data_IF_361478657265
#
_entry.id   IF_361478657265
#
_cell.length_a   1.000
_cell.length_b   1.000
_cell.length_c   1.000
_cell.angle_alpha   90.00
_cell.angle_beta   90.00
_cell.angle_gamma   90.00
#
_symmetry.space_group_name_H-M   'P 1'
#
loop_
_entity.id
_entity.type
_entity.pdbx_description
1 polymer ?
#
# COMPACT_ATOMS: atom_id res chain seq x y z
N UNK A 1 -6.22 -5.90 -6.63
CA UNK A 1 -7.52 -5.03 -7.49
C UNK A 1 -8.46 -6.43 -7.73
N UNK A 2 -8.16 -7.47 -8.83
CA UNK A 2 -8.62 -8.62 -8.82
C UNK A 2 -9.41 -9.48 -7.86
N UNK A 3 -7.98 -9.66 -7.40
CA UNK A 3 -9.29 -10.67 -5.75
C UNK A 3 -10.04 -9.33 -4.86
N UNK A 4 -9.51 -8.50 -4.82
CA UNK A 4 -10.48 -7.24 -4.32
C UNK A 4 -12.13 -7.14 -4.83
N UNK A 5 -11.56 -7.08 -6.13
CA UNK A 5 -13.35 -6.84 -6.97
C UNK A 5 -14.03 -8.25 -7.13
N UNK A 6 -13.26 -9.24 -6.84
CA UNK A 6 -13.98 -10.77 -7.36
C UNK A 6 -14.26 -11.04 -5.72
N UNK A 7 -14.22 -10.48 -4.71
CA UNK A 7 -15.00 -10.82 -3.20
C UNK A 7 -16.35 -9.85 -2.98
N UNK A 8 -16.68 -8.85 -3.68
CA UNK A 8 -17.77 -8.20 -4.40
C UNK A 8 -19.10 -9.47 -4.94
N UNK A 9 -18.61 -10.30 -5.46
CA UNK A 9 -19.25 -11.03 -6.10
C UNK A 9 -19.01 -12.18 -5.60
N UNK A 10 -20.49 -13.34 -5.98
CA UNK A 10 -20.49 -15.13 -5.47
C UNK A 10 -19.25 -15.44 -6.53
N UNK A 11 -19.05 -16.51 -6.09
CA UNK A 11 -17.85 -17.42 -6.80
C UNK A 11 -18.75 -17.53 -8.84
N UNK A 12 -19.87 -18.20 -8.57
CA UNK A 12 -20.90 -18.82 -9.71
C UNK A 12 -20.54 -17.32 -10.68
N UNK A 13 -20.37 -16.03 -10.76
CA UNK A 13 -20.30 -15.39 -11.07
C UNK A 13 -19.40 -14.61 -12.08
N UNK A 14 -18.54 -15.29 -11.41
CA UNK A 14 -16.85 -15.24 -11.68
C UNK A 14 -16.25 -16.44 -12.75
N UNK A 15 -16.04 -15.76 -14.15
CA UNK A 15 -15.83 -16.58 -15.19
C UNK A 15 -14.18 -15.85 -15.36
N UNK A 16 -13.19 -16.74 -15.94
CA UNK A 16 -11.85 -16.74 -16.43
C UNK A 16 -11.99 -17.51 -18.21
N UNK A 17 -11.79 -16.50 -18.75
CA UNK A 17 -11.46 -16.86 -20.25
C UNK A 17 -10.50 -17.89 -20.42
N UNK A 18 -10.22 -18.85 -21.48
CA UNK A 18 -8.84 -19.84 -21.26
C UNK A 18 -7.42 -19.00 -20.93
N UNK A 19 -6.43 -19.10 -20.10
CA UNK A 19 -5.48 -18.64 -19.77
C UNK A 19 -4.68 -19.50 -20.67
N UNK A 20 -4.17 -18.78 -21.65
CA UNK A 20 -3.31 -19.42 -22.59
C UNK A 20 -1.64 -19.03 -22.14
N UNK A 21 -1.64 -17.24 -21.69
CA UNK A 21 -0.31 -17.02 -21.00
C UNK A 21 0.28 -17.97 -19.94
N UNK A 22 2.12 -18.71 -20.64
CA UNK A 22 2.50 -19.07 -19.77
C UNK A 22 2.45 -18.65 -18.17
N UNK A 23 2.33 -17.50 -18.13
CA UNK A 23 2.59 -17.08 -16.81
C UNK A 23 1.39 -17.77 -15.92
N UNK A 24 0.13 -17.97 -16.04
CA UNK A 24 -1.33 -18.35 -15.63
C UNK A 24 -0.65 -19.02 -14.89
N UNK A 25 0.44 -19.79 -14.22
CA UNK A 25 0.57 -20.33 -12.85
C UNK A 25 1.31 -19.10 -11.86
N UNK A 26 1.41 -17.79 -12.34
CA UNK A 26 1.70 -17.62 -11.44
C UNK A 26 0.70 -17.03 -10.74
N UNK A 27 -0.64 -16.71 -11.29
CA UNK A 27 -1.91 -16.24 -10.97
C UNK A 27 -2.56 -17.31 -9.60
N UNK A 28 -2.54 -18.63 -9.99
CA UNK A 28 -2.61 -19.65 -9.33
C UNK A 28 -1.54 -19.89 -7.18
N UNK A 29 -0.31 -19.31 -7.76
CA UNK A 29 1.21 -19.45 -6.73
C UNK A 29 0.87 -18.05 -5.62
N UNK A 30 -0.17 -17.16 -6.59
CA UNK A 30 -0.72 -15.96 -5.95
C UNK A 30 -1.48 -16.24 -4.98
N UNK A 31 -2.24 -17.07 -5.03
CA UNK A 31 -3.51 -17.49 -4.69
C UNK A 31 -4.67 -17.04 -5.07
N UNK A 32 -5.25 -16.63 -6.17
CA UNK A 32 -6.04 -15.68 -6.91
C UNK A 32 -7.15 -16.41 -6.59
N UNK A 33 -7.28 -17.81 -7.43
CA UNK A 33 -8.06 -18.65 -7.88
C UNK A 33 -8.81 -19.16 -6.19
N UNK A 34 -7.88 -19.14 -5.11
CA UNK A 34 -8.44 -19.59 -3.58
C UNK A 34 -8.97 -18.13 -3.44
N UNK A 35 -8.72 -17.09 -3.21
CA UNK A 35 -9.25 -16.19 -2.74
C UNK A 35 -10.54 -15.84 -3.53
N UNK A 36 -10.88 -16.25 -4.80
CA UNK A 36 -11.91 -15.97 -5.60
C UNK A 36 -13.13 -17.06 -5.10
N UNK A 37 -12.68 -18.35 -4.59
CA UNK A 37 -13.17 -19.14 -4.61
C UNK A 37 -13.78 -20.24 -5.67
N UNK A 38 -12.94 -20.17 -6.83
CA UNK A 38 -12.97 -20.85 -7.83
C UNK A 38 -11.94 -21.91 -8.17
N UNK A 39 -12.66 -23.65 -8.71
CA UNK A 39 -11.12 -24.21 -9.01
C UNK A 39 -10.53 -23.78 -9.58
N UNK A 40 -9.16 -24.22 -10.07
CA UNK A 40 -7.84 -24.20 -10.60
C UNK A 40 -8.00 -25.24 -11.84
N UNK A 41 -8.56 -25.33 -13.08
CA UNK A 41 -7.85 -26.13 -13.97
C UNK A 41 -6.04 -26.33 -14.24
N UNK A 42 -5.49 -24.96 -13.52
CA UNK A 42 -3.92 -24.94 -13.65
C UNK A 42 -3.46 -25.99 -12.77
N UNK A 43 -2.68 -27.31 -13.54
CA UNK A 43 -1.67 -28.03 -12.30
C UNK A 43 -0.39 -26.85 -12.22
N UNK A 44 -0.29 -26.74 -10.97
CA UNK A 44 1.52 -26.27 -10.98
C UNK A 44 2.00 -27.10 -9.66
N UNK A 45 3.99 -27.50 -9.93
CA UNK A 45 4.42 -27.62 -8.97
C UNK A 45 4.51 -26.63 -7.75
N UNK A 46 3.89 -26.77 -6.69
CA UNK A 46 4.36 -25.80 -5.85
C UNK A 46 5.74 -26.25 -4.65
N UNK A 47 6.40 -25.03 -5.19
CA UNK A 47 7.51 -24.77 -4.18
C UNK A 47 7.50 -23.56 -3.19
N UNK A 48 7.95 -23.85 -2.45
CA UNK A 48 7.55 -23.27 -0.75
C UNK A 48 7.97 -21.26 -1.00
N UNK A 49 7.10 -20.76 -0.97
CA UNK A 49 6.91 -19.18 -1.39
C UNK A 49 8.20 -18.47 -0.15
N UNK A 50 8.63 -19.52 0.83
CA UNK A 50 9.32 -18.97 2.13
C UNK A 50 10.82 -17.80 1.37
N UNK A 51 10.55 -16.62 1.60
CA UNK A 51 11.72 -15.93 1.08
C UNK A 51 11.71 -15.42 0.06
N UNK A 52 9.98 -15.64 -0.72
CA UNK A 52 10.10 -14.76 -2.69
C UNK A 52 9.28 -14.06 -2.39
N UNK A 53 7.52 -14.60 -2.06
CA UNK A 53 6.50 -13.76 -1.84
C UNK A 53 5.60 -13.84 -0.78
N UNK A 54 4.71 -13.14 -0.30
CA UNK A 54 3.34 -13.75 0.21
C UNK A 54 2.50 -13.48 -0.55
N UNK A 55 1.69 -14.71 -0.94
CA UNK A 55 0.23 -14.41 -1.47
C UNK A 55 -0.76 -13.56 -1.02
N UNK A 56 -1.61 -13.52 -2.30
CA UNK A 56 -2.34 -12.45 -1.69
C UNK A 56 -3.25 -12.87 -0.77
N UNK A 57 -3.30 -11.75 0.53
CA UNK A 57 -3.90 -12.47 1.58
C UNK A 57 -4.60 -11.18 2.29
N UNK A 58 -6.08 -11.72 2.88
CA UNK A 58 -6.94 -11.11 3.10
C UNK A 58 -6.97 -10.79 4.53
N UNK A 59 -6.82 -9.34 4.64
CA UNK A 59 -6.48 -8.39 5.94
C UNK A 59 -7.53 -8.00 6.36
N UNK A 60 -8.65 -8.18 7.61
CA UNK A 60 -9.62 -8.06 8.46
C UNK A 60 -9.34 -7.34 9.87
N UNK A 61 -8.22 -7.72 10.13
CA UNK A 61 -7.91 -6.87 11.48
C UNK A 61 -6.57 -6.62 11.85
N UNK A 62 -5.93 -6.27 12.98
CA UNK A 62 -5.27 -5.28 13.00
C UNK A 62 -4.04 -6.73 13.41
N UNK A 63 -4.52 -8.07 14.00
CA UNK A 63 -3.75 -9.51 14.01
C UNK A 63 -3.47 -9.66 12.39
N UNK A 64 -4.11 -9.80 11.37
CA UNK A 64 -3.97 -10.17 10.25
C UNK A 64 -2.43 -9.39 9.68
N UNK A 65 -2.80 -7.82 10.10
CA UNK A 65 -1.86 -6.97 9.14
C UNK A 65 -0.10 -7.10 9.83
N UNK A 66 -0.69 -7.58 11.58
CA UNK A 66 0.72 -8.01 12.15
C UNK A 66 1.58 -9.51 11.57
N UNK A 67 0.82 -9.96 11.34
CA UNK A 67 1.43 -11.83 10.95
C UNK A 67 2.31 -10.99 9.28
N UNK A 68 0.87 -10.20 8.79
CA UNK A 68 1.74 -10.26 6.99
C UNK A 68 3.05 -9.52 6.96
N UNK A 69 2.86 -8.53 7.89
CA UNK A 69 4.27 -7.47 8.28
C UNK A 69 5.47 -8.50 8.66
N UNK A 70 4.86 -9.50 9.53
CA UNK A 70 6.31 -10.32 9.82
C UNK A 70 6.59 -11.27 8.75
N UNK A 71 5.96 -11.95 8.15
CA UNK A 71 6.06 -12.64 6.97
C UNK A 71 7.24 -11.54 6.08
N UNK A 72 6.71 -10.46 6.19
CA UNK A 72 7.28 -9.36 4.99
C UNK A 72 8.76 -9.09 5.26
N UNK A 73 9.04 -8.44 6.73
CA UNK A 73 10.16 -8.20 6.84
C UNK A 73 11.26 -8.80 6.62
N UNK A 74 11.56 -10.41 6.57
CA UNK A 74 12.26 -11.22 6.29
C UNK A 74 12.83 -10.75 4.96
N UNK A 75 11.84 -10.62 3.40
CA UNK A 75 11.63 -10.24 2.52
C UNK A 75 12.59 -8.93 1.91
N UNK A 76 12.75 -8.35 2.83
CA UNK A 76 13.50 -6.87 2.48
C UNK A 76 14.73 -6.59 2.57
N UNK A 77 15.45 -7.82 3.27
CA UNK A 77 16.85 -8.05 3.26
C UNK A 77 17.35 -6.95 3.96
N UNK A 78 16.71 -5.87 4.43
CA UNK A 78 17.50 -4.85 5.27
C UNK A 78 17.92 -4.96 6.67
N UNK A 79 18.87 -3.79 7.23
CA UNK A 79 19.05 -4.21 8.48
C UNK A 79 17.43 -3.95 9.15
N UNK A 80 17.53 -4.44 10.75
CA UNK A 80 16.81 -4.99 11.82
C UNK A 80 15.53 -3.41 11.48
N UNK A 81 16.14 -1.93 11.98
CA UNK A 81 15.39 -1.27 12.01
C UNK A 81 14.86 -0.48 11.01
N UNK A 82 15.50 -0.90 9.80
CA UNK A 82 14.88 0.19 8.36
C UNK A 82 13.93 -1.10 7.94
N UNK A 83 14.07 -2.27 8.23
CA UNK A 83 13.16 -3.56 7.60
C UNK A 83 11.51 -2.80 8.79
N UNK A 84 11.77 -2.55 10.03
CA UNK A 84 10.65 -2.25 10.75
C UNK A 84 10.09 -0.89 10.48
N UNK A 85 10.62 0.01 9.89
CA UNK A 85 10.30 1.26 9.53
C UNK A 85 9.31 0.67 8.47
N UNK A 86 9.79 -0.12 6.49
CA UNK A 86 9.33 -0.13 6.24
C UNK A 86 7.79 -1.15 6.57
N UNK A 87 7.88 -1.99 7.27
CA UNK A 87 7.10 -2.64 8.31
C UNK A 87 5.85 -1.75 8.60
N UNK A 88 6.40 -0.79 9.66
CA UNK A 88 5.66 0.22 9.96
C UNK A 88 4.80 1.10 9.37
N UNK A 89 5.42 1.80 8.13
CA UNK A 89 4.38 2.50 6.55
C UNK A 89 3.70 1.24 6.00
N UNK A 90 3.83 0.20 5.62
CA UNK A 90 2.87 -1.22 5.26
C UNK A 90 1.53 -0.92 6.13
N UNK A 91 1.83 -1.38 7.63
CA UNK A 91 0.87 -1.16 8.28
C UNK A 91 -0.29 -0.36 8.52
N UNK A 92 0.30 1.20 8.36
CA UNK A 92 -0.19 2.48 8.46
C UNK A 92 -1.64 1.94 7.28
N UNK A 93 -0.72 1.90 6.20
CA UNK A 93 -1.68 1.70 4.97
C UNK A 93 -2.56 0.87 5.08
N UNK A 94 -2.51 -0.20 5.62
CA UNK A 94 -3.16 -1.28 5.79
C UNK A 94 -4.18 -1.00 6.67
N UNK A 95 -3.71 -0.49 7.75
CA UNK A 95 -4.79 0.11 8.67
C UNK A 95 -6.02 0.76 8.37
N UNK A 96 -5.02 1.99 7.75
CA UNK A 96 -6.16 2.90 7.06
C UNK A 96 -7.44 2.20 6.25
N UNK A 97 -7.21 1.27 5.24
CA UNK A 97 -8.44 0.19 5.46
C UNK A 97 -9.25 -0.15 6.02
N UNK A 98 -8.89 -1.01 7.44
CA UNK A 98 -9.63 -1.40 8.20
C UNK A 98 -10.34 0.00 9.00
N UNK A 99 -9.94 1.06 9.12
CA UNK A 99 -10.22 2.25 10.02
C UNK A 99 -10.77 3.01 9.13
N UNK A 100 -10.36 2.96 7.66
CA UNK A 100 -11.31 4.53 7.28
C UNK A 100 -12.32 3.84 6.20
N UNK A 101 -11.92 2.77 5.10
CA UNK A 101 -12.36 2.51 4.11
C UNK A 101 -13.73 1.93 4.37
N UNK A 102 -14.05 1.40 5.30
CA UNK A 102 -15.43 0.69 5.39
C UNK A 102 -15.52 -0.16 4.48
N UNK A 103 -14.54 -0.87 3.99
CA UNK A 103 -14.95 -1.95 3.23
C UNK A 103 -15.34 -3.27 3.98
N UNK A 104 -16.77 -3.85 3.14
CA UNK A 104 -16.85 -4.88 3.91
C UNK A 104 -15.74 -6.48 3.65
N UNK A 105 -15.50 -6.54 3.37
CA UNK A 105 -14.25 -7.60 2.49
C UNK A 105 -12.66 -7.23 3.10
N UNK A 106 -12.29 -6.02 3.84
CA UNK A 106 -11.20 -5.39 4.04
C UNK A 106 -9.97 -5.39 3.01
N UNK A 107 -8.77 -5.65 3.45
CA UNK A 107 -8.02 -5.24 2.50
C UNK A 107 -7.21 -6.14 1.76
N UNK A 108 -6.60 -6.15 0.45
CA UNK A 108 -6.25 -7.32 -0.15
C UNK A 108 -4.59 -6.88 -0.34
N UNK A 109 -4.09 -7.98 0.28
CA UNK A 109 -2.30 -7.34 0.61
C UNK A 109 -1.40 -8.55 -0.33
N UNK A 110 -0.47 -8.03 -1.05
CA UNK A 110 0.72 -9.38 -1.75
C UNK A 110 1.75 -8.44 -0.86
N UNK A 111 3.06 -9.30 -1.58
CA UNK A 111 4.30 -8.92 -1.65
C UNK A 111 5.17 -9.75 -2.48
N UNK A 112 5.89 -9.22 -3.01
CA UNK A 112 6.95 -10.12 -3.91
C UNK A 112 8.35 -9.47 -3.64
N UNK A 113 9.64 -10.32 -3.58
CA UNK A 113 10.93 -9.96 -4.02
C UNK A 113 11.39 -10.58 -5.05
N UNK A 114 11.83 -9.87 -5.59
CA UNK A 114 12.64 -9.64 -7.18
C UNK A 114 14.13 -9.93 -6.79
N UNK A 115 14.88 -10.88 -6.46
CA UNK A 115 16.43 -11.30 -6.53
C UNK A 115 17.00 -10.57 -7.49
N UNK A 116 16.81 -11.01 -8.72
CA UNK A 116 17.52 -9.85 -9.79
C UNK A 116 17.83 -8.62 -10.08
N UNK A 117 16.87 -7.89 -9.45
CA UNK A 117 17.01 -6.23 -9.09
C UNK A 117 16.54 -6.14 -7.75
N UNK A 118 17.45 -7.03 -6.76
CA UNK A 118 17.30 -6.79 -5.39
C UNK A 118 16.20 -5.72 -4.66
N UNK A 119 14.85 -6.01 -5.53
CA UNK A 119 13.57 -5.07 -4.92
C UNK A 119 12.39 -5.96 -4.40
N UNK A 120 11.89 -5.29 -3.92
CA UNK A 120 10.23 -5.92 -3.15
C UNK A 120 9.15 -4.88 -4.20
N UNK A 121 8.01 -6.35 -4.38
CA UNK A 121 7.08 -4.87 -5.04
C UNK A 121 5.75 -5.57 -3.77
N UNK A 122 4.97 -4.33 -2.96
CA UNK A 122 4.25 -4.13 -2.51
C UNK A 122 2.51 -3.75 -3.18
N UNK A 123 1.42 -4.42 -3.01
CA UNK A 123 -0.11 -4.35 -3.34
C UNK A 123 -0.73 -4.47 -2.44
N UNK A 124 -1.57 -3.33 -2.19
CA UNK A 124 -3.39 -2.75 -1.27
C UNK A 124 -4.22 -2.53 -2.08
N UNK A 125 -5.22 -3.40 -2.17
CA UNK A 125 -6.80 -3.14 -2.71
C UNK A 125 -7.79 -3.31 -1.61
N UNK A 126 -8.92 -2.45 -1.59
CA UNK A 126 -9.78 -2.65 -0.65
C UNK A 126 -11.02 -2.10 -1.87
N UNK A 127 -12.04 -2.74 -1.59
CA UNK A 127 -13.51 -2.21 -1.85
C UNK A 127 -14.02 -0.88 -0.85
N UNK A 128 -13.37 -0.45 -0.57
CA UNK A 128 -14.44 0.47 0.23
C UNK A 128 -14.67 2.06 0.20
N UNK A 129 -15.34 3.07 0.79
CA UNK A 129 -16.04 4.24 -0.01
C UNK A 129 -14.75 5.02 -0.87
N UNK A 130 -13.25 4.54 -0.66
CA UNK A 130 -12.25 5.86 -1.62
C UNK A 130 -12.07 6.64 -0.96
N UNK A 131 -11.00 7.32 -1.44
CA UNK A 131 -10.63 8.36 -0.77
C UNK A 131 -11.30 10.05 -0.79
N UNK A 132 -11.72 9.67 -1.62
CA UNK A 132 -12.50 11.05 -1.38
C UNK A 132 -13.32 11.12 -0.61
N UNK A 133 -14.66 10.75 -0.25
CA UNK A 133 -15.29 10.21 0.51
C UNK A 133 -14.57 9.92 2.11
N UNK A 134 -13.36 9.52 2.17
CA UNK A 134 -12.47 9.55 3.39
C UNK A 134 -12.20 10.93 3.83
N UNK A 135 -11.51 11.49 2.92
CA UNK A 135 -10.81 12.72 2.62
C UNK A 135 -11.68 14.12 2.75
N UNK A 136 -12.69 13.95 2.49
CA UNK A 136 -14.03 15.08 2.31
C UNK A 136 -14.54 15.10 3.96
N UNK A 137 -14.17 14.57 4.64
CA UNK A 137 -14.43 14.68 6.19
C UNK A 137 -13.93 15.75 7.05
N UNK A 138 -12.79 16.06 6.32
CA UNK A 138 -12.34 17.40 6.86
C UNK A 138 -11.19 18.06 5.99
N UNK A 139 -11.03 17.69 4.77
CA UNK A 139 -10.48 18.52 3.27
C UNK A 139 -11.58 18.36 2.08
N UNK A 140 -11.83 19.40 1.51
CA UNK A 140 -12.70 19.39 0.20
C UNK A 140 -12.06 19.40 -0.71
N UNK A 141 -12.42 18.35 -1.54
CA UNK A 141 -11.90 18.32 -2.87
C UNK A 141 -12.90 17.91 -4.01
N UNK A 142 -13.08 18.70 -4.91
CA UNK A 142 -14.04 18.46 -6.06
C UNK A 142 -13.99 16.98 -7.05
N UNK A 143 -12.52 16.80 -7.13
CA UNK A 143 -12.09 15.28 -7.83
C UNK A 143 -11.61 14.36 -7.01
N UNK A 144 -11.77 13.24 -7.82
CA UNK A 144 -11.43 12.20 -6.87
C UNK A 144 -9.25 12.10 -7.18
N UNK A 145 -8.96 12.93 -8.51
CA UNK A 145 -7.53 13.44 -8.36
C UNK A 145 -7.26 14.53 -7.74
N UNK A 146 -8.14 15.50 -7.05
CA UNK A 146 -7.55 16.55 -6.23
C UNK A 146 -7.41 15.27 -4.61
N UNK A 147 -8.51 14.96 -4.22
CA UNK A 147 -8.43 13.97 -2.90
C UNK A 147 -7.43 12.96 -2.99
N UNK A 148 -6.65 12.58 -3.68
CA UNK A 148 -5.30 11.94 -3.79
C UNK A 148 -4.34 12.82 -4.10
N UNK A 149 -4.38 14.05 -4.78
CA UNK A 149 -3.53 15.18 -4.07
C UNK A 149 -3.22 15.35 -2.82
N UNK A 150 -4.19 15.67 -2.24
CA UNK A 150 -4.31 15.81 -1.03
C UNK A 150 -4.10 15.13 0.24
N UNK A 151 -4.29 13.35 -0.30
CA UNK A 151 -3.68 12.57 0.81
C UNK A 151 -2.62 12.15 0.46
N UNK A 152 -2.18 12.44 -0.44
CA UNK A 152 -0.21 12.43 -0.72
C UNK A 152 0.39 13.50 -0.29
N UNK A 153 0.10 14.37 0.24
CA UNK A 153 0.65 16.04 1.16
C UNK A 153 0.71 16.22 2.30
N UNK A 154 2.16 15.53 2.81
CA UNK A 154 2.05 15.32 4.05
C UNK A 154 1.45 16.13 5.20
N UNK A 155 0.72 15.36 6.38
CA UNK A 155 -0.22 16.07 7.48
C UNK A 155 -1.50 16.13 7.31
N UNK A 156 -1.61 15.87 5.89
CA UNK A 156 -3.30 15.57 5.53
C UNK A 156 -4.06 14.46 5.76
N UNK A 157 -4.92 14.44 6.51
CA UNK A 157 -5.94 13.18 6.91
C UNK A 157 -7.51 13.76 6.82
N UNK A 158 -8.09 12.47 6.45
CA UNK A 158 -9.75 13.24 6.66
C UNK A 158 -10.25 12.84 7.95
N UNK A 159 -8.95 12.71 9.10
CA UNK A 159 -9.70 12.95 10.85
C UNK A 159 -9.34 14.12 11.05
N UNK A 160 -8.64 14.41 10.95
CA UNK A 160 -9.10 16.36 11.29
C UNK A 160 -8.11 17.50 10.29
N UNK A 161 -9.10 18.44 10.30
CA UNK A 161 -8.74 19.37 9.14
C UNK A 161 -7.30 20.32 9.66
N UNK A 162 -7.05 20.24 10.90
CA UNK A 162 -5.34 20.50 11.09
C UNK A 162 -3.79 20.14 10.04
N UNK A 163 -3.61 20.58 9.78
CA UNK A 163 -2.49 20.05 9.49
C UNK A 163 -1.61 19.42 10.17
N UNK A 164 -0.89 18.34 9.60
CA UNK A 164 0.26 17.47 10.97
C UNK A 164 -0.49 16.53 11.22
N UNK A 165 -2.15 16.65 11.45
CA UNK A 165 -2.74 15.45 12.02
C UNK A 165 -2.79 15.38 13.08
N UNK A 166 -3.00 14.62 14.39
CA UNK A 166 -2.76 14.53 15.33
C UNK A 166 -1.36 13.39 15.38
N UNK A 167 -0.69 13.53 17.09
CA UNK A 167 0.57 12.43 17.02
C UNK A 167 0.23 10.89 16.72
N UNK A 168 -1.28 10.66 17.18
CA UNK A 168 -1.38 9.47 16.34
C UNK A 168 -2.16 8.77 15.41
N UNK A 169 -2.64 10.17 14.49
CA UNK A 169 -3.08 10.23 12.87
C UNK A 169 -2.49 11.18 11.88
N UNK A 170 -1.09 11.29 12.28
CA UNK A 170 -0.59 12.04 10.72
C UNK A 170 -0.89 12.12 9.68
N UNK A 171 -1.53 11.28 9.29
CA UNK A 171 -2.13 10.85 7.24
C UNK A 171 -0.38 11.16 6.58
N UNK A 172 0.44 10.25 7.09
CA UNK A 172 1.61 10.34 6.88
C UNK A 172 2.12 8.82 5.96
N UNK A 173 1.56 8.11 5.95
CA UNK A 173 2.09 6.78 5.44
C UNK A 173 1.89 6.59 3.99
N UNK A 174 0.77 7.58 3.08
CA UNK A 174 1.11 7.21 1.78
C UNK A 174 2.37 8.31 1.40
N UNK A 175 2.42 9.97 1.89
CA UNK A 175 3.29 10.70 1.82
C UNK A 175 5.02 9.83 1.93
N UNK A 176 5.37 9.15 2.66
CA UNK A 176 6.56 8.00 3.21
C UNK A 176 7.21 7.51 2.35
N UNK A 177 5.61 6.20 1.88
CA UNK A 177 5.84 4.72 0.79
C UNK A 177 6.34 5.62 -0.23
N UNK A 178 5.47 7.05 -0.44
CA UNK A 178 5.55 7.38 -2.16
C UNK A 178 7.20 8.11 -1.94
N UNK A 179 7.33 8.84 -0.72
CA UNK A 179 9.08 9.42 -0.82
C UNK A 179 10.19 8.31 -1.13
N UNK A 180 10.09 7.14 -0.25
CA UNK A 180 10.50 6.17 -0.18
C UNK A 180 10.99 5.50 -1.74
N UNK A 181 9.69 5.43 -2.11
CA UNK A 181 9.89 5.18 -4.13
C UNK A 181 10.82 6.21 -4.82
N UNK A 182 10.64 7.69 -4.75
CA UNK A 182 10.97 8.58 -5.36
C UNK A 182 12.54 8.88 -5.00
N UNK A 183 13.44 8.17 -3.85
CA UNK A 183 14.49 8.08 -3.09
C UNK A 183 14.66 7.28 -4.15
N UNK A 184 14.59 6.41 -4.04
CA UNK A 184 14.65 4.56 -4.56
C UNK A 184 14.92 5.17 -6.67
N UNK A 185 13.82 6.01 -7.01
CA UNK A 185 13.63 6.06 -8.72
C UNK A 185 12.66 4.58 -8.92
N UNK A 186 12.05 4.11 -7.84
CA UNK A 186 11.02 3.41 -8.26
C UNK A 186 9.57 3.87 -8.36
N UNK A 187 8.46 2.67 -9.09
CA UNK A 187 7.19 3.45 -9.15
C UNK A 187 6.60 3.21 -7.95
N UNK A 188 5.29 4.58 -7.26
CA UNK A 188 4.42 4.37 -6.95
C UNK A 188 3.25 4.32 -7.65
N UNK A 189 2.31 4.02 -7.18
CA UNK A 189 0.85 4.49 -7.76
C UNK A 189 -0.23 4.09 -6.58
N UNK A 190 -1.17 5.52 -6.83
CA UNK A 190 -2.15 5.11 -6.82
C UNK A 190 -3.95 5.81 -7.01
N UNK A 191 -4.79 4.52 -6.77
CA UNK A 191 -6.08 5.01 -7.59
C UNK A 191 -7.07 4.96 -7.08
N UNK A 192 -8.32 5.35 -6.87
CA UNK A 192 -9.62 6.00 -6.33
C UNK A 192 -10.66 6.21 -6.77
N UNK A 193 -11.97 5.74 -6.93
CA UNK A 193 -12.74 6.45 -7.71
C UNK A 193 -12.31 6.62 -9.56
N UNK A 194 -12.35 8.07 -10.07
CA UNK A 194 -11.74 8.27 -11.07
C UNK A 194 -10.46 8.66 -10.97
N UNK A 195 -9.79 8.86 -10.14
CA UNK A 195 -8.63 9.49 -9.68
C UNK A 195 -7.31 8.19 -9.95
N UNK A 196 -6.51 8.71 -10.73
CA UNK A 196 -5.18 7.75 -11.09
C UNK A 196 -3.92 8.87 -11.11
N UNK A 197 -3.08 8.24 -9.87
CA UNK A 197 -1.42 8.72 -9.78
C UNK A 197 -0.45 7.71 -9.86
N UNK A 198 0.57 8.03 -10.64
CA UNK A 198 1.60 7.38 -10.56
C UNK A 198 3.10 8.26 -10.73
N UNK A 199 3.74 7.71 -9.74
CA UNK A 199 4.78 8.06 -9.35
C UNK A 199 5.89 7.39 -10.60
N UNK A 200 6.68 8.37 -11.60
CA UNK A 200 7.24 7.91 -12.37
C UNK A 200 8.90 8.03 -11.87
N UNK A 201 9.90 7.39 -12.67
CA UNK A 201 11.28 7.60 -12.51
C UNK A 201 11.64 8.74 -12.59
N UNK A 202 12.51 9.12 -11.70
CA UNK A 202 12.85 10.54 -11.54
C UNK A 202 13.90 10.56 -12.34
N UNK A 203 14.77 11.57 -13.07
CA UNK A 203 15.85 11.93 -13.58
C UNK A 203 16.79 11.98 -12.90
N UNK A 204 18.24 11.42 -12.89
CA UNK A 204 19.38 11.62 -12.29
C UNK A 204 20.01 12.94 -11.97
N UNK A 205 19.61 13.91 -10.70
CA UNK A 205 20.15 15.13 -10.68
C UNK A 205 20.86 15.16 -9.72
N UNK A 206 21.96 15.95 -9.09
CA UNK A 206 22.78 16.41 -8.07
C UNK A 206 22.08 16.41 -7.06
N UNK A 207 21.10 17.67 -7.18
CA UNK A 207 20.31 17.70 -5.77
C UNK A 207 18.98 17.13 -5.93
N UNK A 208 18.68 16.93 -4.74
CA UNK A 208 17.32 15.31 -4.37
C UNK A 208 16.78 16.30 -3.04
N UNK A 209 15.31 16.77 -3.80
CA UNK A 209 14.48 17.42 -2.81
C UNK A 209 13.35 16.54 -2.78
N UNK A 210 13.08 16.46 -1.43
CA UNK A 210 11.42 15.85 -1.34
C UNK A 210 10.40 16.80 -1.34
N UNK A 211 9.43 16.45 -2.21
CA UNK A 211 8.57 18.02 -2.46
C UNK A 211 7.36 17.68 -1.65
N UNK A 212 6.48 17.98 -0.86
CA UNK A 212 5.53 18.08 -0.25
C UNK A 212 4.10 18.40 -1.13
N UNK A 213 4.03 19.10 -2.09
CA UNK A 213 3.43 18.82 -3.26
C UNK A 213 4.03 17.39 -3.93
N UNK A 214 3.02 16.48 -4.13
CA UNK A 214 3.33 15.19 -4.79
C UNK A 214 3.18 15.86 -6.39
N UNK A 215 2.53 16.41 -7.22
CA UNK A 215 2.32 16.99 -8.24
C UNK A 215 3.64 17.51 -9.31
N UNK A 216 4.71 18.27 -8.29
CA UNK A 216 6.01 18.41 -8.86
C UNK A 216 6.93 17.72 -8.97
N UNK A 217 6.82 16.05 -8.28
CA UNK A 217 7.21 14.97 -8.86
C UNK A 217 7.35 14.91 -10.11
N UNK A 218 7.83 14.04 -11.03
CA UNK A 218 7.59 13.66 -12.46
C UNK A 218 6.60 12.50 -12.09
N UNK A 219 5.45 12.68 -12.95
CA UNK A 219 4.32 11.69 -12.37
C UNK A 219 3.43 11.60 -14.00
N UNK A 220 2.45 10.38 -13.93
CA UNK A 220 1.81 10.39 -15.06
C UNK A 220 -0.13 10.40 -14.33
N UNK A 221 -0.64 10.92 -14.67
CA UNK A 221 -2.30 11.32 -14.20
C UNK A 221 -3.15 10.38 -15.53
N UNK A 222 -4.49 10.08 -14.86
CA UNK A 222 -5.85 10.27 -15.92
C UNK A 222 -5.94 11.12 -16.59
N UNK A 223 -6.18 11.29 -17.64
CA UNK A 223 -6.25 12.24 -19.00
C UNK A 223 -8.02 12.07 -18.71
N UNK A 224 -8.76 13.26 -18.62
CA UNK A 224 -10.03 13.76 -19.02
C UNK A 224 -10.64 12.93 -20.67
N UNK A 225 -9.64 13.23 -21.65
CA UNK A 225 -9.92 12.68 -22.50
C UNK A 225 -9.88 11.12 -22.66
N UNK A 226 -9.34 10.40 -21.85
CA UNK A 226 -9.75 8.91 -21.69
C UNK A 226 -9.29 8.81 -20.22
N UNK A 227 -10.58 9.06 -19.52
CA UNK A 227 -10.96 8.69 -17.78
C UNK A 227 -10.43 6.95 -17.82
N UNK A 228 -9.88 6.67 -16.18
CA UNK A 228 -10.39 5.54 -15.78
C UNK A 228 -11.18 5.20 -15.49
N UNK A 229 -11.42 3.72 -15.97
CA UNK A 229 -12.82 3.54 -15.19
C UNK A 229 -12.93 3.75 -13.45
N UNK A 230 -14.37 3.76 -12.88
CA UNK A 230 -14.77 4.13 -11.60
C UNK A 230 -13.91 2.96 -10.67
N UNK A 231 -13.18 2.92 -9.56
CA UNK A 231 -12.72 2.40 -8.50
C UNK A 231 -13.48 2.56 -7.41
N UNK A 232 -14.13 1.59 -7.25
CA UNK A 232 -14.85 1.85 -5.41
C UNK A 232 -14.02 1.06 -4.40
N UNK A 233 -13.27 1.99 -4.04
CA UNK A 233 -12.08 1.56 -2.95
C UNK A 233 -10.99 2.43 -3.25
N UNK A 234 -9.72 1.84 -2.46
CA UNK A 234 -8.41 2.10 -2.63
C UNK A 234 -7.65 1.01 -3.14
N UNK A 235 -6.88 1.78 -4.54
CA UNK A 235 -5.43 0.49 -4.92
C UNK A 235 -4.30 1.41 -4.52
N UNK A 236 -3.03 0.90 -3.85
CA UNK A 236 -1.81 1.07 -3.84
C UNK A 236 -1.18 0.22 -4.40
N UNK A 237 0.10 0.56 -5.11
CA UNK A 237 1.12 -0.63 -5.47
C UNK A 237 2.43 0.47 -5.52
N UNK A 238 3.42 -0.26 -4.86
CA UNK A 238 4.64 0.16 -4.70
C UNK A 238 5.74 -0.85 -5.17
N UNK A 239 7.30 -0.12 -6.21
CA UNK A 239 8.36 -1.24 -6.52
C UNK A 239 9.27 -0.20 -5.00
N UNK A 240 10.04 -0.90 -4.64
CA UNK A 240 11.02 -0.53 -3.39
C UNK A 240 12.31 -1.44 -4.13
N UNK A 241 13.54 -1.01 -4.25
CA UNK A 241 14.95 -1.38 -4.62
C UNK A 241 15.30 -1.21 -3.62
N UNK A 242 15.92 -2.01 -2.72
CA UNK A 242 16.61 -2.43 -1.46
C UNK A 242 18.38 -2.48 -1.39
N UNK A 243 18.56 -1.84 -2.77
CA UNK A 243 20.36 -1.37 -2.41
C UNK A 243 20.26 -0.16 -1.44
N UNK A 244 21.17 -0.39 -0.48
CA UNK A 244 21.29 0.47 0.76
C UNK A 244 22.26 2.14 0.38
N UNK A 245 21.58 2.42 -0.34
CA UNK A 245 22.15 4.39 -0.60
C UNK A 245 22.14 5.07 0.33
N UNK A 246 22.36 5.89 0.41
CA UNK A 246 23.15 6.89 1.99
C UNK A 246 21.73 7.18 1.99
N UNK A 247 21.15 7.87 0.94
CA UNK A 247 20.06 8.93 0.73
C UNK A 247 18.61 7.87 1.45
N UNK A 248 18.65 6.43 1.24
CA UNK A 248 17.63 5.85 1.26
C UNK A 248 17.44 5.34 2.94
N UNK A 249 19.12 5.37 3.31
CA UNK A 249 19.19 5.26 5.06
C UNK A 249 19.06 6.22 5.30
N UNK A 250 18.94 7.40 4.99
CA UNK A 250 19.12 8.81 5.67
C UNK A 250 17.45 8.69 5.66
N UNK A 251 16.79 8.38 4.82
CA UNK A 251 15.31 8.91 4.72
C UNK A 251 14.93 7.78 5.53
N UNK A 252 15.01 6.67 6.05
CA UNK A 252 14.24 5.63 6.55
C UNK A 252 14.62 6.26 8.21
N UNK A 253 16.25 6.42 8.14
CA UNK A 253 15.92 7.25 9.85
C UNK A 253 15.14 8.32 9.87
N UNK A 254 15.49 8.98 9.28
CA UNK A 254 14.12 10.48 9.87
C UNK A 254 12.86 10.02 9.85
N UNK A 255 12.22 9.20 9.28
CA UNK A 255 10.79 8.73 9.15
C UNK A 255 10.88 7.50 10.45
N UNK A 256 12.02 7.40 10.86
CA UNK A 256 11.87 6.49 12.09
C UNK A 256 11.83 7.43 13.63
N UNK A 257 12.40 8.41 13.11
CA UNK A 257 12.66 9.64 14.44
C UNK A 257 10.98 10.11 14.35
N UNK A 258 10.53 10.33 13.59
CA UNK A 258 9.32 11.19 13.15
C UNK A 258 8.17 9.84 13.89
N UNK A 259 8.31 9.12 13.59
CA UNK A 259 7.55 7.70 14.26
C UNK A 259 7.66 7.58 15.51
N UNK A 260 9.05 7.26 15.86
CA UNK A 260 9.64 6.75 17.38
C UNK A 260 9.07 7.22 18.46
N UNK A 261 8.25 8.53 18.58
CA UNK A 261 7.18 9.34 19.87
C UNK A 261 5.90 8.31 19.84
N UNK A 262 5.66 8.77 18.56
CA UNK A 262 4.03 7.89 18.29
C UNK A 262 4.06 6.46 18.59
N UNK A 263 5.36 5.74 18.28
CA UNK A 263 4.60 4.10 18.68
C UNK A 263 4.93 3.75 19.95
N UNK A 264 6.19 4.66 20.70
CA UNK A 264 5.99 4.37 21.89
C UNK A 264 5.05 5.11 22.61
N UNK A 265 4.43 5.68 22.59
CA UNK A 265 3.14 6.27 23.31
C UNK A 265 1.64 5.32 23.42
N UNK A 266 1.82 5.09 21.84
CA UNK A 266 0.58 3.78 21.52
C UNK A 266 1.04 2.56 22.12
N UNK A 267 2.83 2.21 22.37
CA UNK A 267 2.42 0.75 22.90
C UNK A 267 2.04 1.01 24.49
N UNK A 268 2.52 2.26 25.28
CA UNK A 268 2.14 2.86 26.61
C UNK A 268 0.73 2.79 27.04
N UNK A 269 -0.04 3.09 25.89
CA UNK A 269 -1.75 3.26 25.85
C UNK A 269 -1.83 1.84 25.83
N UNK A 270 -1.41 0.56 25.26
CA UNK A 270 -2.26 -0.59 24.63
C UNK A 270 -1.87 -1.58 26.12
N UNK A 271 -0.70 -1.17 26.93
CA UNK A 271 -0.51 -1.69 28.33
C UNK A 271 -1.29 -1.15 29.59
N UNK A 272 -2.10 0.38 29.03
CA UNK A 272 -2.76 1.13 30.08
C UNK A 272 -4.19 0.58 30.04
N UNK A 273 -4.61 -0.25 29.11
CA UNK A 273 -6.16 -0.84 28.99
C UNK A 273 -5.79 -1.66 29.72
N UNK A 274 -7.05 -1.55 31.35
CA UNK A 274 -6.97 -2.95 31.77
C UNK A 274 -7.41 -4.16 31.00
N UNK A 275 -6.77 -5.38 31.62
CA UNK A 275 -7.15 -6.35 31.52
C UNK A 275 -8.22 -7.03 32.53
N UNK A 276 -9.47 -6.58 31.69
CA UNK A 276 -10.55 -7.51 32.55
C UNK A 276 -10.25 -9.47 32.24
N UNK A 277 -9.99 -9.77 33.31
CA UNK A 277 -9.77 -10.76 33.36
C UNK A 277 -11.22 -11.32 34.07
#
# INVERSE_FOLDING_TARGET
>A
MIAALGLTLPPDRIHFDPLEAKSKHYLVRMGLFKMLGIPSSINVVEHEPAGRFIPITQIMTSDEISRFITEMIPLLHLEAEQAQTIGYIVSELARNVIEHAAAPHGAMLCAQYYEKSNSIRIGIADTGVGIKKTIGQSHMAATDLQAIHLALTPGITGTTPKEGGTEQNAGAGLFFIKSIAFVNRDYFMIYSGGGFYKLLKRISTKHMALHADPFKDRHSIGSEENPFPYWQGTVVGVDITLDQTKEFSFLLDEIRKTYGSAVRERKRQRYRKPKFI
#
